data_IF_865520513989
#
_entry.id   IF_865520513989
#
_cell.length_a   1.000
_cell.length_b   1.000
_cell.length_c   1.000
_cell.angle_alpha   90.00
_cell.angle_beta   90.00
_cell.angle_gamma   90.00
#
_symmetry.space_group_name_H-M   'P 1'
#
loop_
_entity.id
_entity.type
_entity.pdbx_description
1 polymer ?
#
# COMPACT_ATOMS: atom_id res chain seq x y z
N UNK A 1 -35.87 29.41 31.44
CA UNK A 1 -35.36 28.96 30.16
C UNK A 1 -34.44 27.90 30.43
N UNK A 2 -34.75 26.43 30.22
CA UNK A 2 -33.84 25.39 30.21
C UNK A 2 -32.71 25.23 28.93
N UNK A 3 -32.20 25.06 28.33
CA UNK A 3 -31.32 25.01 27.59
C UNK A 3 -30.91 23.63 27.69
N UNK A 4 -31.10 22.87 26.75
CA UNK A 4 -30.15 21.54 26.30
C UNK A 4 -29.81 22.03 24.95
N UNK A 5 -28.37 21.35 24.89
CA UNK A 5 -27.66 21.47 24.06
C UNK A 5 -28.04 19.95 23.01
N UNK A 6 -28.72 19.90 21.88
CA UNK A 6 -28.66 18.31 20.77
C UNK A 6 -27.31 18.99 19.60
N UNK A 7 -26.45 17.67 19.77
CA UNK A 7 -24.98 17.70 18.96
C UNK A 7 -25.76 16.71 17.97
N UNK A 8 -25.43 17.44 16.61
CA UNK A 8 -26.08 16.88 15.60
C UNK A 8 -25.08 17.08 14.35
N UNK A 9 -24.67 15.73 14.28
CA UNK A 9 -23.26 15.91 13.23
C UNK A 9 -23.77 15.03 12.18
N UNK A 10 -24.46 15.76 10.67
CA UNK A 10 -24.00 15.06 9.41
C UNK A 10 -22.48 14.91 8.43
N UNK A 11 -22.63 13.96 8.11
CA UNK A 11 -21.35 13.80 7.17
C UNK A 11 -21.36 12.95 6.12
N UNK A 12 -21.22 13.75 4.95
CA UNK A 12 -20.64 13.91 3.40
C UNK A 12 -20.82 14.36 2.50
N UNK A 13 -19.41 14.58 1.91
CA UNK A 13 -18.97 14.32 0.50
C UNK A 13 -17.33 14.13 0.09
N UNK A 14 -16.88 13.10 -0.46
CA UNK A 14 -15.59 13.36 -1.20
C UNK A 14 -15.70 13.60 -2.73
N UNK A 15 -14.39 14.10 -3.13
CA UNK A 15 -14.63 13.93 -4.32
C UNK A 15 -13.18 13.95 -5.04
N UNK A 16 -12.94 13.24 -6.19
CA UNK A 16 -11.87 13.07 -6.94
C UNK A 16 -11.83 13.91 -8.03
N UNK A 17 -10.57 14.38 -8.29
CA UNK A 17 -9.91 15.53 -9.38
C UNK A 17 -9.02 14.92 -9.64
N UNK A 18 -9.53 14.61 -11.32
CA UNK A 18 -8.43 13.72 -12.55
C UNK A 18 -7.21 15.03 -13.00
N UNK A 19 -6.84 15.81 -12.80
CA UNK A 19 -6.25 16.90 -13.96
C UNK A 19 -4.91 17.40 -13.15
N UNK A 20 -4.69 17.49 -12.12
CA UNK A 20 -3.55 17.89 -11.43
C UNK A 20 -2.81 16.66 -10.31
N UNK A 21 -2.94 15.14 -10.28
CA UNK A 21 -2.14 14.52 -9.97
C UNK A 21 -1.99 14.91 -8.43
N UNK A 22 -2.14 15.71 -7.38
CA UNK A 22 -2.76 16.06 -6.20
C UNK A 22 -3.32 14.97 -5.57
N UNK A 23 -3.51 13.75 -4.23
CA UNK A 23 -4.62 13.71 -4.19
C UNK A 23 -5.08 15.03 -3.17
N UNK A 24 -5.79 15.01 -2.11
CA UNK A 24 -6.78 16.28 -1.06
C UNK A 24 -8.00 15.78 -0.70
N UNK A 25 -7.92 15.28 0.62
CA UNK A 25 -8.55 15.48 1.13
C UNK A 25 -9.48 16.17 2.17
N UNK A 26 -10.79 17.10 2.05
CA UNK A 26 -11.09 18.09 2.47
C UNK A 26 -11.98 17.55 4.00
N UNK A 27 -11.51 18.07 4.67
CA UNK A 27 -13.24 17.81 5.58
C UNK A 27 -13.67 19.52 5.70
N UNK A 28 -14.92 19.59 5.77
CA UNK A 28 -15.41 20.59 6.09
C UNK A 28 -16.32 20.41 7.77
N UNK A 29 -15.71 20.76 8.49
CA UNK A 29 -16.73 20.85 9.41
C UNK A 29 -17.17 22.48 9.60
N UNK A 30 -18.77 22.35 10.34
CA UNK A 30 -18.81 22.71 10.31
C UNK A 30 -20.54 22.41 11.87
N UNK A 31 -19.64 23.78 12.74
CA UNK A 31 -20.51 23.64 13.82
C UNK A 31 -21.16 25.22 13.81
N UNK A 32 -22.59 24.28 13.66
CA UNK A 32 -23.61 25.47 14.01
C UNK A 32 -24.49 25.25 14.93
N UNK A 33 -24.35 26.25 15.93
CA UNK A 33 -25.46 26.41 17.14
C UNK A 33 -27.03 27.09 16.89
N UNK A 34 -28.58 25.72 17.01
CA UNK A 34 -29.54 25.95 17.29
C UNK A 34 -29.71 27.19 18.63
N UNK A 35 -30.32 28.32 18.19
CA UNK A 35 -31.20 29.10 18.84
C UNK A 35 -32.82 28.99 18.86
N UNK A 36 -33.30 28.26 19.64
CA UNK A 36 -34.75 28.05 19.69
C UNK A 36 -35.41 29.55 20.53
N UNK A 37 -35.50 30.58 20.33
CA UNK A 37 -36.49 31.49 20.54
C UNK A 37 -38.03 31.61 20.63
N UNK A 38 -38.59 31.37 21.55
CA UNK A 38 -39.90 31.98 22.08
C UNK A 38 -40.53 32.70 22.22
N UNK A 39 -41.51 32.64 21.47
CA UNK A 39 -42.61 33.86 21.01
C UNK A 39 -44.24 33.08 21.59
N UNK A 40 -44.38 33.07 23.04
CA UNK A 40 -45.98 32.89 22.96
C UNK A 40 -46.04 30.83 22.64
N UNK A 41 -47.13 30.76 21.87
CA UNK A 41 -47.27 29.65 21.22
C UNK A 41 -46.77 29.44 19.76
N UNK A 42 -45.97 29.81 19.43
CA UNK A 42 -45.38 30.16 17.82
C UNK A 42 -43.45 29.33 18.24
N UNK A 43 -42.93 28.48 17.87
CA UNK A 43 -41.93 28.45 17.59
C UNK A 43 -40.99 29.06 16.07
N UNK A 44 -39.76 29.97 16.42
CA UNK A 44 -39.06 30.43 14.61
C UNK A 44 -37.55 30.20 14.55
N UNK A 45 -37.16 28.88 13.95
CA UNK A 45 -36.02 28.36 13.71
C UNK A 45 -34.98 29.84 13.62
N UNK A 46 -34.22 30.29 13.36
CA UNK A 46 -33.12 31.27 13.39
C UNK A 46 -32.16 30.85 12.92
N UNK A 47 -31.69 30.73 11.33
CA UNK A 47 -30.44 30.02 10.57
C UNK A 47 -29.18 30.96 10.83
N UNK A 48 -28.37 31.39 11.83
CA UNK A 48 -26.71 32.18 11.71
C UNK A 48 -25.59 31.51 10.67
N UNK A 49 -25.07 31.89 9.84
CA UNK A 49 -24.35 31.41 8.99
C UNK A 49 -22.78 32.15 9.50
N UNK A 50 -22.13 31.63 10.26
CA UNK A 50 -20.56 31.92 10.54
C UNK A 50 -19.81 31.78 9.41
N UNK A 51 -19.30 33.01 8.87
CA UNK A 51 -18.02 32.96 7.49
C UNK A 51 -17.06 31.93 7.82
N UNK A 52 -16.86 31.25 6.26
CA UNK A 52 -15.84 30.04 6.43
C UNK A 52 -14.65 31.60 5.39
N UNK A 53 -13.66 31.67 6.05
CA UNK A 53 -12.46 32.19 5.38
C UNK A 53 -11.46 31.21 4.75
N UNK A 54 -11.30 30.74 3.49
CA UNK A 54 -10.53 30.39 2.86
C UNK A 54 -9.14 30.90 2.64
N UNK A 55 -7.95 30.23 3.48
CA UNK A 55 -6.69 31.01 2.86
C UNK A 55 -5.80 30.07 2.15
N UNK A 56 -5.78 30.56 0.66
CA UNK A 56 -5.47 29.98 -0.23
C UNK A 56 -3.53 30.99 -0.54
N UNK A 57 -2.77 30.00 -0.21
CA UNK A 57 -1.24 30.62 -0.30
C UNK A 57 -0.60 30.31 -1.60
N UNK A 58 -0.60 30.83 -2.88
CA UNK A 58 0.41 30.71 -3.49
C UNK A 58 1.39 31.55 -3.43
N UNK A 59 2.67 30.63 -3.69
CA UNK A 59 3.99 31.15 -3.57
C UNK A 59 4.70 31.50 -5.12
N UNK A 60 4.81 32.32 -5.49
CA UNK A 60 5.61 32.56 -6.53
C UNK A 60 6.22 33.35 -6.73
N UNK A 61 7.92 33.21 -6.71
CA UNK A 61 8.97 34.09 -6.66
C UNK A 61 9.53 34.31 -8.18
N UNK A 62 9.55 35.05 -8.82
CA UNK A 62 9.74 35.73 -10.04
C UNK A 62 11.40 35.81 -10.60
N UNK A 63 11.91 35.17 -10.89
CA UNK A 63 13.09 36.18 -11.74
C UNK A 63 12.36 36.13 -13.05
N UNK A 64 12.33 37.52 -13.59
CA UNK A 64 12.24 37.65 -15.28
C UNK A 64 13.71 37.45 -16.09
N UNK A 65 13.91 37.11 -17.25
CA UNK A 65 14.53 37.64 -18.15
C UNK A 65 13.21 37.81 -19.64
N UNK A 66 13.20 39.07 -20.02
CA UNK A 66 12.80 39.56 -21.20
C UNK A 66 13.94 39.40 -22.28
N UNK A 67 14.38 39.24 -22.87
CA UNK A 67 15.04 39.12 -24.42
C UNK A 67 13.42 39.15 -26.02
N UNK A 68 13.10 40.56 -25.86
CA UNK A 68 12.61 40.82 -27.58
C UNK A 68 13.68 41.73 -28.44
N UNK A 69 13.67 40.75 -29.16
CA UNK A 69 14.64 41.63 -30.31
C UNK A 69 13.74 41.24 -31.64
N UNK A 70 13.32 42.02 -31.97
CA UNK A 70 12.72 42.87 -33.07
C UNK A 70 13.00 42.01 -34.69
N UNK A 71 12.31 41.65 -35.87
CA UNK A 71 12.35 41.79 -37.36
C UNK A 71 13.33 42.60 -38.24
N UNK A 72 14.60 42.12 -38.61
CA UNK A 72 14.88 42.57 -39.48
C UNK A 72 14.75 41.78 -41.04
N UNK A 73 13.93 42.11 -41.94
CA UNK A 73 14.00 41.72 -43.18
C UNK A 73 15.27 41.53 -43.83
N UNK A 74 15.92 40.84 -44.79
CA UNK A 74 17.03 41.14 -45.75
C UNK A 74 16.81 39.64 -46.97
N UNK A 75 15.86 40.11 -48.00
CA UNK A 75 16.71 39.16 -49.27
C UNK A 75 17.45 38.61 -49.65
N UNK A 76 18.27 37.57 -49.67
CA UNK A 76 18.70 37.10 -51.32
C UNK A 76 19.21 35.72 -51.06
N UNK A 77 18.85 34.68 -52.31
CA UNK A 77 19.28 33.79 -52.67
C UNK A 77 18.94 32.30 -52.51
N UNK A 78 18.20 31.71 -52.84
CA UNK A 78 17.30 30.08 -53.01
C UNK A 78 18.84 29.92 -53.77
N UNK A 79 19.49 28.97 -53.31
CA UNK A 79 19.91 28.18 -54.55
C UNK A 79 19.50 26.19 -54.30
N UNK A 80 19.16 26.12 -54.96
CA UNK A 80 18.00 25.07 -55.70
C UNK A 80 19.22 23.54 -55.36
N UNK A 81 19.88 23.21 -54.37
CA UNK A 81 20.89 22.19 -53.95
C UNK A 81 20.14 20.83 -54.67
N UNK A 82 19.93 19.49 -55.71
CA UNK A 82 19.87 18.44 -55.74
C UNK A 82 20.23 17.58 -54.71
N UNK A 83 19.88 16.20 -54.43
CA UNK A 83 20.05 15.43 -53.48
C UNK A 83 21.11 14.26 -54.21
N UNK A 84 22.34 14.81 -54.24
CA UNK A 84 23.14 13.54 -54.60
C UNK A 84 22.76 12.18 -53.90
N UNK A 85 22.53 10.81 -54.65
CA UNK A 85 22.56 9.66 -53.93
C UNK A 85 23.81 9.37 -53.21
N UNK A 86 23.96 9.74 -51.76
CA UNK A 86 24.86 9.06 -51.23
C UNK A 86 25.00 7.32 -51.16
N UNK A 87 26.09 6.83 -51.54
CA UNK A 87 26.15 5.18 -51.40
C UNK A 87 26.39 5.26 -49.84
N UNK A 88 25.55 4.16 -49.63
CA UNK A 88 25.52 3.66 -47.87
C UNK A 88 27.20 3.14 -47.86
N UNK A 89 28.40 3.65 -47.16
CA UNK A 89 29.30 3.65 -46.70
C UNK A 89 29.36 2.67 -45.42
N UNK A 90 29.87 1.79 -45.70
CA UNK A 90 30.17 0.51 -44.33
C UNK A 90 30.72 1.69 -42.79
N UNK A 91 29.69 1.01 -42.07
CA UNK A 91 29.68 2.22 -40.79
C UNK A 91 31.70 1.86 -39.82
N UNK A 92 31.69 2.99 -39.45
CA UNK A 92 32.95 3.30 -39.05
C UNK A 92 32.99 2.30 -38.00
N UNK A 93 34.27 1.61 -38.01
CA UNK A 93 34.96 0.60 -37.08
C UNK A 93 34.60 0.58 -35.54
N UNK A 94 34.10 2.15 -35.04
CA UNK A 94 34.22 2.56 -33.74
C UNK A 94 33.11 2.30 -33.41
N UNK A 95 31.82 2.67 -34.11
CA UNK A 95 29.72 2.71 -34.17
C UNK A 95 29.53 0.75 -34.29
N UNK A 96 30.90 0.35 -34.61
CA UNK A 96 30.35 -1.11 -34.97
C UNK A 96 31.05 -1.92 -33.06
N UNK A 97 32.02 -1.51 -33.27
CA UNK A 97 32.89 -2.15 -31.28
C UNK A 97 32.12 -1.68 -30.51
N UNK A 98 31.46 -0.10 -30.49
CA UNK A 98 30.59 0.17 -29.48
C UNK A 98 28.97 -0.34 -29.36
N UNK A 99 28.97 -0.84 -30.49
CA UNK A 99 27.23 -1.40 -30.88
C UNK A 99 27.21 -3.33 -30.20
N UNK A 100 28.85 -3.68 -30.48
CA UNK A 100 29.51 -4.92 -29.97
C UNK A 100 29.34 -4.90 -28.85
N UNK A 101 30.21 -3.99 -27.84
CA UNK A 101 30.17 -4.27 -26.37
C UNK A 101 29.03 -3.76 -25.92
N UNK A 102 28.17 -2.83 -26.43
CA UNK A 102 26.90 -2.29 -25.81
C UNK A 102 25.39 -3.87 -25.82
N UNK A 103 25.73 -4.85 -27.33
CA UNK A 103 25.33 -5.86 -26.96
C UNK A 103 25.78 -7.61 -26.41
N UNK A 104 27.23 -6.95 -26.09
CA UNK A 104 27.21 -8.27 -24.95
C UNK A 104 27.38 -7.67 -23.97
N UNK A 105 27.14 -6.16 -23.35
CA UNK A 105 27.33 -5.92 -22.10
C UNK A 105 26.05 -6.43 -21.77
N UNK A 106 24.91 -5.89 -22.62
CA UNK A 106 23.27 -6.35 -22.73
C UNK A 106 22.41 -7.87 -22.33
N UNK A 107 23.72 -9.02 -23.10
CA UNK A 107 23.36 -10.22 -23.03
C UNK A 107 24.32 -10.90 -21.59
N UNK A 108 25.27 -9.99 -20.85
CA UNK A 108 25.64 -10.41 -20.01
C UNK A 108 25.13 -10.08 -18.87
N UNK A 109 24.14 -8.70 -18.88
CA UNK A 109 23.32 -8.72 -18.16
C UNK A 109 21.96 -9.50 -18.31
N UNK A 110 21.46 -9.80 -19.17
CA UNK A 110 20.05 -10.54 -19.42
C UNK A 110 20.71 -11.79 -19.02
N UNK A 111 22.08 -12.49 -19.38
CA UNK A 111 22.62 -13.83 -18.55
C UNK A 111 22.78 -13.31 -16.87
N UNK A 112 23.17 -12.73 -16.77
CA UNK A 112 23.04 -12.26 -14.68
C UNK A 112 21.44 -12.47 -14.27
N UNK A 113 20.84 -11.97 -14.64
CA UNK A 113 19.28 -11.73 -14.72
C UNK A 113 18.54 -12.94 -14.83
N UNK A 114 18.84 -13.89 -16.01
CA UNK A 114 18.39 -15.20 -16.02
C UNK A 114 18.95 -15.88 -14.94
N UNK A 115 20.26 -15.71 -14.32
CA UNK A 115 20.85 -16.41 -13.24
C UNK A 115 20.17 -16.14 -12.27
N UNK A 116 19.90 -14.58 -12.01
CA UNK A 116 19.25 -14.30 -10.73
C UNK A 116 17.84 -14.64 -10.80
N UNK A 117 17.18 -15.12 -11.48
CA UNK A 117 15.61 -15.54 -11.63
C UNK A 117 16.20 -17.11 -11.19
N UNK A 118 17.18 -17.76 -11.85
CA UNK A 118 17.05 -19.20 -11.62
C UNK A 118 17.48 -19.56 -9.93
N UNK A 119 18.42 -18.49 -9.49
CA UNK A 119 18.79 -18.49 -8.25
C UNK A 119 17.72 -18.26 -7.40
N UNK A 120 16.36 -17.41 -7.58
CA UNK A 120 15.72 -16.90 -7.12
C UNK A 120 15.03 -17.88 -6.03
N UNK A 121 14.86 -19.39 -6.23
CA UNK A 121 13.99 -20.27 -5.54
C UNK A 121 15.08 -21.60 -5.12
N UNK A 122 16.17 -21.23 -5.06
CA UNK A 122 17.27 -22.16 -4.41
C UNK A 122 17.53 -23.76 -5.82
N UNK A 123 17.13 -22.95 -7.02
CA UNK A 123 17.24 -24.61 -8.07
C UNK A 123 15.57 -24.78 -8.82
N UNK A 124 14.53 -24.83 -7.76
CA UNK A 124 12.90 -24.76 -8.01
C UNK A 124 12.72 -23.62 -9.20
N UNK A 125 11.42 -24.51 -9.74
CA UNK A 125 11.46 -23.82 -11.05
C UNK A 125 9.56 -22.69 -10.72
N UNK A 126 9.73 -21.81 -11.35
CA UNK A 126 8.47 -21.02 -11.06
C UNK A 126 7.01 -21.65 -10.73
N UNK A 127 7.04 -22.82 -12.07
CA UNK A 127 5.74 -24.01 -11.65
C UNK A 127 5.38 -24.47 -10.33
N UNK A 128 6.75 -24.88 -10.07
CA UNK A 128 6.69 -25.85 -8.89
C UNK A 128 6.26 -24.89 -7.56
N UNK A 129 7.00 -23.72 -7.67
CA UNK A 129 6.23 -22.46 -6.49
C UNK A 129 5.14 -22.44 -6.46
N UNK A 130 4.37 -21.80 -7.72
CA UNK A 130 3.17 -21.88 -7.68
C UNK A 130 2.47 -23.12 -7.67
N UNK A 131 2.98 -24.32 -7.42
CA UNK A 131 1.60 -25.22 -7.45
C UNK A 131 1.67 -25.84 -5.52
N UNK A 132 2.95 -24.36 -4.69
CA UNK A 132 2.77 -24.67 -3.54
C UNK A 132 1.55 -23.62 -2.84
N UNK A 133 1.01 -24.13 -1.81
CA UNK A 133 0.33 -22.93 -0.83
C UNK A 133 1.13 -22.52 0.33
N UNK A 134 0.21 -21.29 0.90
CA UNK A 134 0.90 -20.95 1.88
C UNK A 134 0.24 -21.03 3.01
N UNK A 135 -0.08 -21.98 4.00
CA UNK A 135 -0.28 -22.08 5.73
C UNK A 135 -1.32 -20.61 5.80
N UNK A 136 -2.00 -20.78 6.51
CA UNK A 136 -2.94 -19.68 7.97
C UNK A 136 -2.13 -20.05 9.07
N UNK A 137 -1.75 -18.52 9.02
CA UNK A 137 -1.47 -18.56 10.41
C UNK A 137 -2.33 -17.85 11.62
N UNK A 138 -3.45 -18.80 11.94
CA UNK A 138 -4.71 -18.61 12.66
C UNK A 138 -5.28 -18.75 13.56
N UNK A 139 -5.93 -18.38 14.68
CA UNK A 139 -5.54 -18.94 15.99
C UNK A 139 -7.41 -18.01 16.73
N UNK A 140 -7.69 -18.35 17.60
CA UNK A 140 -9.31 -18.18 18.15
C UNK A 140 -8.77 -16.63 19.18
N UNK A 141 -9.60 -16.00 18.91
CA UNK A 141 -9.56 -14.56 20.16
C UNK A 141 -8.04 -14.01 19.78
N UNK A 142 -7.96 -13.58 18.40
CA UNK A 142 -7.13 -12.40 17.98
C UNK A 142 -7.80 -10.88 17.69
N UNK A 143 -6.60 -10.29 17.85
CA UNK A 143 -7.51 -8.82 17.66
C UNK A 143 -7.24 -8.23 16.47
N UNK A 144 -6.13 -8.92 15.20
CA UNK A 144 -6.40 -8.70 14.52
C UNK A 144 -5.84 -9.72 13.20
N UNK A 145 -6.80 -9.87 12.27
CA UNK A 145 -6.09 -11.17 11.26
C UNK A 145 -6.14 -10.23 10.07
N UNK A 146 -4.75 -10.47 9.58
CA UNK A 146 -4.51 -9.46 8.22
C UNK A 146 -4.86 -10.62 7.27
N UNK A 147 -5.29 -10.04 6.63
CA UNK A 147 -6.29 -10.49 4.97
C UNK A 147 -5.51 -10.02 3.78
N UNK A 148 -4.44 -11.04 3.43
CA UNK A 148 -3.82 -10.84 1.99
C UNK A 148 -4.43 -11.02 1.06
N UNK A 149 -3.64 -10.68 -0.23
CA UNK A 149 -4.77 -11.39 -1.54
C UNK A 149 -4.51 -12.71 -2.34
N UNK A 150 -3.11 -12.99 -2.14
CA UNK A 150 -3.02 -14.45 -2.14
C UNK A 150 -1.44 -13.85 -1.90
N UNK A 151 -1.18 -15.56 -2.13
CA UNK A 151 0.74 -15.93 -1.33
C UNK A 151 1.03 -15.19 -2.68
N UNK A 152 2.28 -14.32 -2.56
CA UNK A 152 3.03 -14.26 -3.88
C UNK A 152 4.01 -15.01 -4.12
N UNK A 153 4.65 -15.34 -4.97
CA UNK A 153 5.99 -16.46 -5.41
C UNK A 153 6.98 -16.82 -4.39
N UNK A 154 7.48 -15.85 -3.53
CA UNK A 154 8.23 -15.65 -2.37
C UNK A 154 7.75 -16.35 -1.30
N UNK A 155 6.56 -15.77 -0.83
CA UNK A 155 5.52 -16.38 0.46
C UNK A 155 5.52 -17.42 -0.23
N UNK A 156 5.15 -18.27 -0.63
CA UNK A 156 4.69 -19.99 -1.21
C UNK A 156 5.85 -20.69 -1.13
N UNK A 157 7.53 -19.86 -1.86
CA UNK A 157 8.24 -20.49 -1.52
C UNK A 157 8.76 -20.57 -0.13
N UNK A 158 9.22 -19.39 0.17
CA UNK A 158 9.34 -19.60 1.66
C UNK A 158 8.83 -20.22 2.86
N UNK A 159 7.40 -21.09 2.36
CA UNK A 159 6.14 -20.80 3.37
C UNK A 159 5.79 -19.74 4.72
N UNK A 160 6.33 -18.27 4.41
CA UNK A 160 6.40 -17.49 5.43
C UNK A 160 5.29 -16.24 4.89
N UNK A 161 4.81 -15.22 5.42
CA UNK A 161 4.32 -14.09 5.24
C UNK A 161 4.76 -13.00 4.72
N UNK A 162 4.72 -12.67 3.83
CA UNK A 162 5.25 -11.15 3.41
C UNK A 162 6.89 -10.88 3.35
N UNK A 163 7.65 -12.18 2.99
CA UNK A 163 9.04 -12.14 2.79
C UNK A 163 9.67 -11.32 1.85
N UNK A 164 9.41 -10.88 1.11
CA UNK A 164 10.06 -10.13 0.08
C UNK A 164 10.44 -9.02 0.76
N UNK A 165 11.51 -8.95 0.87
CA UNK A 165 12.34 -7.80 1.37
C UNK A 165 11.76 -5.98 0.37
N UNK A 166 11.64 -5.92 0.19
CA UNK A 166 10.43 -4.94 -1.15
C UNK A 166 9.13 -4.79 -0.30
N UNK A 167 8.58 -5.63 0.32
CA UNK A 167 7.30 -5.53 0.68
C UNK A 167 7.29 -4.80 2.40
N UNK A 168 6.35 -3.73 2.59
CA UNK A 168 6.55 -2.77 3.20
C UNK A 168 5.37 -3.50 4.79
N UNK A 169 5.00 -4.72 4.56
CA UNK A 169 4.44 -5.09 5.66
C UNK A 169 5.20 -5.21 7.00
N UNK A 170 5.90 -5.83 7.41
CA UNK A 170 6.96 -5.96 8.26
C UNK A 170 7.30 -4.56 8.87
N UNK A 171 7.74 -3.38 8.18
CA UNK A 171 8.52 -1.94 8.50
C UNK A 171 7.68 -1.02 8.70
N UNK A 172 6.17 -1.74 8.12
CA UNK A 172 5.29 -0.80 8.29
C UNK A 172 4.29 -1.30 9.88
N UNK A 173 4.25 -2.47 10.39
CA UNK A 173 3.88 -3.42 11.64
C UNK A 173 4.94 -2.26 12.53
N UNK A 174 6.39 -2.78 12.45
CA UNK A 174 7.19 -1.71 13.56
C UNK A 174 7.02 -0.35 13.84
N UNK A 175 7.02 0.11 12.15
CA UNK A 175 7.02 1.61 12.69
C UNK A 175 5.47 2.36 13.06
N UNK A 176 4.70 1.35 13.25
CA UNK A 176 3.48 1.76 13.64
C UNK A 176 3.16 2.05 15.31
N UNK A 177 4.47 0.91 15.46
CA UNK A 177 4.28 0.32 17.48
C UNK A 177 2.90 -0.87 17.44
N UNK A 178 3.22 -1.31 16.05
CA UNK A 178 2.26 -2.50 16.57
C UNK A 178 2.61 -3.77 16.75
N UNK A 179 4.06 -3.55 16.36
CA UNK A 179 5.34 -4.34 17.43
C UNK A 179 5.93 -3.84 18.05
N UNK A 180 6.63 -3.88 18.95
CA UNK A 180 7.71 -3.24 19.71
C UNK A 180 9.13 -3.54 19.38
N UNK A 181 9.53 -3.94 18.43
CA UNK A 181 10.40 -4.32 17.73
C UNK A 181 10.35 -4.40 16.04
N UNK A 182 11.20 -4.33 15.35
CA UNK A 182 11.48 -4.99 13.62
C UNK A 182 11.63 -6.09 13.85
N UNK A 183 10.36 -7.20 13.21
CA UNK A 183 10.30 -8.00 13.42
C UNK A 183 10.47 -8.64 11.52
N UNK A 184 10.73 -9.60 11.51
CA UNK A 184 10.53 -10.02 9.48
C UNK A 184 9.99 -11.42 9.72
N UNK A 185 9.50 -11.63 8.27
CA UNK A 185 8.37 -12.95 8.06
C UNK A 185 9.18 -14.43 8.79
N UNK A 186 10.20 -14.54 9.62
CA UNK A 186 10.58 -15.21 10.19
C UNK A 186 9.49 -15.82 11.53
N UNK A 187 9.03 -14.25 11.72
CA UNK A 187 8.15 -14.46 12.84
C UNK A 187 6.76 -14.49 12.91
N UNK A 188 6.29 -14.73 11.89
CA UNK A 188 4.84 -14.76 11.60
C UNK A 188 3.99 -15.55 12.77
N UNK A 189 4.91 -16.93 12.47
CA UNK A 189 4.06 -17.82 13.46
C UNK A 189 3.79 -17.38 14.76
N UNK A 190 4.95 -16.56 15.60
CA UNK A 190 4.64 -16.23 17.08
C UNK A 190 3.76 -14.78 17.25
N UNK A 191 3.86 -13.91 16.12
CA UNK A 191 2.29 -13.26 15.94
C UNK A 191 1.29 -13.52 16.70
N UNK A 192 0.62 -14.55 16.93
CA UNK A 192 -1.21 -14.78 17.31
C UNK A 192 -0.94 -14.74 18.61
N UNK A 193 0.69 -15.23 19.57
CA UNK A 193 0.91 -15.83 20.58
C UNK A 193 1.23 -13.98 21.40
N UNK A 194 1.87 -13.43 20.55
CA UNK A 194 2.80 -12.34 21.41
C UNK A 194 1.89 -10.82 21.26
N UNK A 195 1.42 -11.20 19.71
CA UNK A 195 0.69 -9.33 19.59
C UNK A 195 -0.70 -10.19 18.86
N UNK A 196 -1.47 -10.95 19.13
CA UNK A 196 -2.87 -11.36 18.84
C UNK A 196 -3.53 -10.83 17.50
N UNK A 197 -2.27 -11.42 16.31
CA UNK A 197 -1.98 -10.81 14.74
C UNK A 197 -2.11 -12.16 14.24
N UNK A 198 -3.15 -12.27 13.73
CA UNK A 198 -3.06 -13.57 12.72
C UNK A 198 -2.59 -12.80 10.84
N UNK A 199 -2.94 -14.50 10.23
CA UNK A 199 -2.57 -14.28 8.46
C UNK A 199 -3.28 -14.95 8.25
N UNK A 200 -4.16 -14.49 6.85
CA UNK A 200 -5.03 -15.69 5.84
C UNK A 200 -4.83 -14.55 4.59
N UNK A 201 -5.31 -15.34 3.51
CA UNK A 201 -5.47 -14.24 2.32
C UNK A 201 -7.01 -15.09 1.67
N UNK A 202 -7.48 -14.04 1.08
CA UNK A 202 -8.96 -14.16 0.28
C UNK A 202 -8.41 -15.37 -1.08
N UNK A 203 -7.22 -15.60 -1.58
CA UNK A 203 -7.53 -16.15 -2.74
C UNK A 203 -6.00 -17.84 -1.91
N UNK A 204 -6.57 -18.70 -1.84
CA UNK A 204 -4.94 -19.62 -1.84
C UNK A 204 -3.85 -19.84 -2.71
N UNK A 205 -4.08 -19.74 -4.01
CA UNK A 205 -3.57 -19.88 -5.39
C UNK A 205 -2.14 -18.96 -5.13
N UNK A 206 -1.03 -19.85 -5.26
CA UNK A 206 -0.03 -18.66 -5.67
C UNK A 206 0.02 -18.17 -7.18
N UNK A 207 0.71 -16.85 -6.91
CA UNK A 207 0.69 -16.28 -8.19
C UNK A 207 1.84 -15.06 -8.30
N UNK A 208 2.45 -14.65 -9.45
CA UNK A 208 3.18 -13.89 -9.55
C UNK A 208 2.76 -12.36 -8.80
N UNK A 209 1.56 -11.81 -9.55
CA UNK A 209 0.72 -11.07 -8.58
C UNK A 209 -0.98 -11.13 -8.87
N UNK A 210 -1.68 -10.31 -7.89
CA UNK A 210 -2.81 -10.36 -8.05
C UNK A 210 -3.83 -9.87 -9.11
N UNK A 211 -3.39 -9.76 -10.94
CA UNK A 211 -3.65 -9.51 -11.35
C UNK A 211 -3.70 -11.03 -12.36
N UNK A 212 -3.14 -12.05 -11.89
CA UNK A 212 -3.22 -13.11 -12.80
C UNK A 212 -4.27 -14.46 -11.81
N UNK A 213 -5.63 -13.36 -11.39
CA UNK A 213 -6.36 -14.43 -10.25
C UNK A 213 -7.36 -13.71 -11.19
N UNK A 214 -8.46 -14.88 -11.48
CA UNK A 214 -10.08 -14.73 -12.40
C UNK A 214 -11.05 -13.74 -11.12
N UNK A 215 -11.80 -13.11 -11.77
CA UNK A 215 -13.17 -12.40 -10.54
C UNK A 215 -14.17 -13.61 -9.70
N UNK A 216 -13.89 -14.83 -10.61
CA UNK A 216 -14.41 -15.92 -10.35
C UNK A 216 -13.63 -16.94 -8.87
N UNK A 217 -12.45 -16.96 -8.82
CA UNK A 217 -11.72 -17.24 -7.77
C UNK A 217 -11.93 -16.37 -6.70
N UNK A 218 -11.64 -14.98 -6.72
CA UNK A 218 -11.75 -14.02 -5.51
C UNK A 218 -13.12 -14.01 -4.94
N UNK A 219 -14.02 -14.06 -5.80
CA UNK A 219 -15.20 -13.95 -4.72
C UNK A 219 -15.39 -15.58 -4.64
N UNK A 220 -14.73 -16.36 -4.98
CA UNK A 220 -15.07 -17.66 -3.92
C UNK A 220 -14.18 -17.85 -3.05
N UNK A 221 -12.96 -17.16 -2.65
CA UNK A 221 -12.32 -17.16 -1.68
C UNK A 221 -12.70 -16.21 -1.01
N UNK A 222 -13.73 -15.20 -1.32
CA UNK A 222 -14.87 -14.10 -0.43
C UNK A 222 -15.49 -15.30 0.64
N UNK A 223 -15.96 -16.13 0.08
CA UNK A 223 -17.23 -17.06 0.86
C UNK A 223 -16.04 -18.13 2.16
N UNK A 224 -15.24 -18.73 1.37
CA UNK A 224 -14.19 -19.51 2.22
C UNK A 224 -14.13 -18.34 3.00
N UNK A 225 -13.15 -16.94 2.98
CA UNK A 225 -12.64 -16.09 4.03
C UNK A 225 -13.72 -15.58 5.16
N UNK A 226 -15.47 -15.46 4.37
CA UNK A 226 -16.56 -15.35 5.30
C UNK A 226 -16.35 -16.35 6.41
N UNK A 227 -16.65 -17.92 6.14
CA UNK A 227 -16.09 -19.41 6.67
C UNK A 227 -14.98 -18.93 8.07
N UNK A 228 -14.38 -18.79 7.43
CA UNK A 228 -12.77 -18.60 8.66
C UNK A 228 -13.17 -17.10 9.45
N UNK A 229 -13.88 -16.42 9.09
CA UNK A 229 -14.38 -15.33 9.71
C UNK A 229 -14.99 -15.18 11.23
N UNK A 230 -15.92 -16.32 10.24
CA UNK A 230 -16.91 -16.53 11.51
C UNK A 230 -16.49 -17.04 12.38
N UNK A 231 -15.74 -18.50 12.37
CA UNK A 231 -15.32 -19.26 12.59
C UNK A 231 -14.29 -19.12 14.25
N UNK A 232 -13.46 -18.22 13.76
CA UNK A 232 -12.34 -17.43 14.46
C UNK A 232 -12.63 -16.12 15.16
N UNK A 233 -13.61 -15.51 14.64
CA UNK A 233 -14.05 -14.30 15.11
C UNK A 233 -13.06 -13.21 16.07
N UNK A 234 -11.77 -13.08 14.99
CA UNK A 234 -11.16 -12.05 15.36
C UNK A 234 -11.74 -10.40 15.81
N UNK A 235 -11.40 -9.85 16.47
CA UNK A 235 -11.82 -8.36 16.56
C UNK A 235 -11.84 -7.24 15.39
N UNK A 236 -10.77 -7.77 14.53
CA UNK A 236 -10.62 -6.82 13.38
C UNK A 236 -9.84 -7.42 11.96
N UNK A 237 -10.94 -7.62 10.85
CA UNK A 237 -10.89 -8.09 9.84
C UNK A 237 -10.13 -7.24 9.12
N UNK A 238 -8.91 -6.93 8.87
CA UNK A 238 -7.71 -5.96 8.39
C UNK A 238 -7.68 -6.36 7.15
N UNK A 239 -7.93 -5.98 6.08
CA UNK A 239 -7.74 -5.99 4.36
C UNK A 239 -6.94 -5.55 3.71
N UNK A 240 -5.64 -6.07 3.87
CA UNK A 240 -4.38 -5.81 2.94
C UNK A 240 -4.35 -5.39 1.58
N UNK A 241 -5.48 -4.87 1.31
CA UNK A 241 -5.09 -4.20 -0.42
C UNK A 241 -6.95 -4.06 -0.79
N UNK A 242 -7.26 -2.73 -0.91
CA UNK A 242 -8.32 -2.15 -1.87
C UNK A 242 -9.29 -3.21 -2.59
N UNK A 243 -8.55 -3.67 -3.75
CA UNK A 243 -9.21 -4.69 -5.01
C UNK A 243 -9.87 -5.88 -3.91
N UNK A 244 -9.33 -6.28 -3.15
CA UNK A 244 -10.35 -7.70 -2.43
C UNK A 244 -10.83 -7.48 -1.78
N UNK A 245 -10.86 -6.51 -1.10
CA UNK A 245 -12.48 -5.43 -0.08
C UNK A 245 -13.20 -5.13 -0.89
N UNK A 246 -13.12 -4.55 -1.86
CA UNK A 246 -14.51 -4.28 -3.31
C UNK A 246 -15.04 -5.48 -3.50
N UNK A 247 -14.14 -6.30 -3.91
CA UNK A 247 -14.80 -8.12 -4.22
C UNK A 247 -15.83 -8.59 -3.37
N UNK A 248 -14.98 -8.42 -2.18
CA UNK A 248 -15.39 -9.03 -0.32
C UNK A 248 -16.74 -8.29 -0.34
N UNK A 249 -16.49 -7.26 -0.22
CA UNK A 249 -17.89 -5.81 0.29
C UNK A 249 -19.39 -6.18 -1.00
N UNK A 250 -18.86 -6.28 -2.04
CA UNK A 250 -20.05 -7.05 -3.16
C UNK A 250 -20.42 -8.24 -2.66
N UNK A 251 -19.20 -8.99 -2.49
CA UNK A 251 -19.76 -10.41 -2.83
C UNK A 251 -20.53 -10.85 -1.52
N UNK A 252 -20.09 -10.29 -0.17
CA UNK A 252 -20.59 -10.76 1.09
C UNK A 252 -22.16 -9.97 1.58
N UNK A 253 -21.85 -8.26 1.21
CA UNK A 253 -22.54 -7.30 1.92
C UNK A 253 -23.63 -6.81 0.74
N UNK A 254 -23.39 -7.40 -0.59
CA UNK A 254 -24.52 -6.74 -1.40
C UNK A 254 -24.08 -5.48 -2.17
N UNK A 255 -22.95 -4.48 -1.45
CA UNK A 255 -22.82 -3.32 -1.44
C UNK A 255 -21.77 -2.99 -3.02
N UNK A 256 -22.35 -2.42 -3.73
CA UNK A 256 -20.98 -1.76 -4.46
C UNK A 256 -20.46 -0.41 -4.08
N UNK A 257 -19.30 -0.55 -3.57
CA UNK A 257 -19.05 0.07 -2.73
C UNK A 257 -18.24 1.52 -3.64
N UNK A 258 -18.70 2.33 -4.36
CA UNK A 258 -19.02 3.57 -5.48
C UNK A 258 -17.46 4.38 -4.49
N UNK A 259 -17.05 4.37 -3.89
CA UNK A 259 -16.03 5.69 -3.06
C UNK A 259 -15.38 5.24 -1.55
N UNK A 260 -15.15 4.09 -2.33
CA UNK A 260 -14.19 2.93 -0.73
C UNK A 260 -13.24 4.21 -0.27
N UNK A 261 -13.34 4.18 1.15
CA UNK A 261 -12.10 5.10 2.05
C UNK A 261 -11.36 3.71 2.80
N UNK A 262 -10.40 4.34 2.87
CA UNK A 262 -9.38 3.68 3.73
C UNK A 262 -9.70 3.40 5.11
N UNK A 263 -9.02 2.88 6.04
CA UNK A 263 -9.63 3.18 7.21
C UNK A 263 -10.79 1.87 7.83
N UNK A 264 -11.21 1.84 9.06
CA UNK A 264 -12.59 1.44 9.50
C UNK A 264 -13.93 1.37 8.57
N UNK A 265 -14.50 0.58 8.91
CA UNK A 265 -15.76 0.03 7.38
C UNK A 265 -16.69 0.47 7.97
N UNK A 266 -18.32 0.64 7.46
CA UNK A 266 -19.21 0.74 8.36
C UNK A 266 -19.89 -0.93 8.39
N UNK A 267 -19.30 -1.67 8.06
CA UNK A 267 -20.01 -3.16 7.91
C UNK A 267 -19.16 -3.98 9.10
N UNK A 268 -19.89 -4.80 9.53
CA UNK A 268 -19.55 -5.84 10.38
C UNK A 268 -19.35 -7.03 9.75
N UNK A 269 -18.63 -8.31 9.98
CA UNK A 269 -18.52 -9.50 9.29
C UNK A 269 -20.00 -10.17 9.85
N UNK A 270 -21.25 -10.64 8.97
CA UNK A 270 -22.06 -11.54 9.16
C UNK A 270 -21.78 -12.41 10.26
N UNK A 271 -22.80 -12.15 11.70
CA UNK A 271 -22.99 -13.42 12.93
C UNK A 271 -22.19 -13.24 13.79
N UNK A 272 -20.93 -12.04 13.87
CA UNK A 272 -20.14 -11.63 14.40
C UNK A 272 -19.93 -9.90 14.79
N UNK A 273 -19.19 -10.12 15.92
CA UNK A 273 -18.58 -8.64 16.15
C UNK A 273 -17.59 -7.83 15.60
N UNK A 274 -16.93 -8.63 14.27
CA UNK A 274 -15.76 -8.45 13.43
C UNK A 274 -15.86 -7.60 13.11
N UNK A 275 -15.33 -6.12 13.01
CA UNK A 275 -15.21 -5.18 12.61
C UNK A 275 -14.26 -5.19 10.82
N UNK A 276 -14.39 -4.84 10.05
CA UNK A 276 -13.68 -4.39 8.71
C UNK A 276 -12.61 -3.35 8.87
N UNK A 277 -11.07 -3.56 8.55
CA UNK A 277 -10.72 -2.52 8.10
C UNK A 277 -9.62 -2.38 7.00
N UNK A 278 -9.79 -1.66 5.99
CA UNK A 278 -8.78 -1.44 4.86
C UNK A 278 -8.03 -0.94 5.01
N UNK A 279 -6.76 -1.39 4.44
CA UNK A 279 -5.43 -0.64 4.11
C UNK A 279 -4.93 -0.88 2.98
N UNK A 280 -4.55 -0.24 2.42
CA UNK A 280 -3.45 -0.22 1.09
C UNK A 280 -2.59 -1.31 0.67
N UNK A 281 -2.75 -1.96 -0.35
CA UNK A 281 -1.88 -2.75 -0.21
C UNK A 281 -0.39 -2.72 0.32
N UNK A 282 0.56 -3.74 1.30
CA UNK A 282 1.74 -3.71 1.72
C UNK A 282 2.87 -4.12 0.28
N UNK A 283 2.59 -4.42 -0.47
CA UNK A 283 3.03 -4.33 -1.60
C UNK A 283 4.14 -3.55 -2.43
N UNK A 284 4.92 -3.52 -3.00
CA UNK A 284 5.47 -2.07 -3.11
C UNK A 284 5.20 -1.81 -4.50
N UNK A 285 4.58 -3.06 -5.65
CA UNK A 285 3.42 -2.58 -6.68
C UNK A 285 3.00 -1.60 -6.59
N UNK A 286 2.00 -0.87 -5.59
CA UNK A 286 0.99 0.28 -4.79
C UNK A 286 1.53 1.57 -5.48
N UNK A 287 1.14 1.74 -6.71
CA UNK A 287 1.57 2.91 -7.25
C UNK A 287 1.35 3.81 -6.38
N UNK A 288 -0.05 3.96 -5.86
CA UNK A 288 -0.35 5.06 -4.78
C UNK A 288 0.37 5.28 -3.83
N UNK A 289 0.57 4.64 -2.97
CA UNK A 289 1.71 4.58 -2.12
C UNK A 289 2.93 3.94 -2.15
N UNK A 290 3.89 4.68 -2.79
CA UNK A 290 5.31 4.03 -3.29
C UNK A 290 5.93 3.58 -2.14
N UNK A 291 6.02 4.06 -0.80
CA UNK A 291 7.07 4.00 0.55
C UNK A 291 6.45 3.26 1.44
N UNK A 292 7.21 2.67 2.09
CA UNK A 292 6.23 2.35 3.87
C UNK A 292 6.01 3.24 4.31
N UNK A 293 6.93 4.66 4.71
CA UNK A 293 5.79 5.97 5.36
C UNK A 293 4.79 6.06 4.81
N UNK A 294 4.71 6.26 3.56
CA UNK A 294 3.45 6.38 2.81
C UNK A 294 2.17 5.52 3.64
N UNK A 295 2.36 4.38 4.26
CA UNK A 295 1.14 3.62 3.98
C UNK A 295 1.26 3.30 5.97
N UNK A 296 2.47 3.62 6.86
CA UNK A 296 2.31 3.56 8.00
C UNK A 296 1.41 3.91 8.92
N UNK A 297 0.90 5.18 8.40
CA UNK A 297 -0.64 5.95 8.64
C UNK A 297 -1.81 5.03 9.11
N UNK A 298 -2.08 3.73 7.72
CA UNK A 298 -2.98 2.78 8.42
C UNK A 298 -2.71 1.87 9.00
N UNK A 299 -1.41 1.59 9.77
CA UNK A 299 -1.38 0.70 10.71
C UNK A 299 -1.31 1.37 11.82
N UNK A 300 -0.83 2.61 12.09
CA UNK A 300 -1.04 3.56 13.24
C UNK A 300 -2.62 3.59 13.82
N UNK A 301 -3.10 3.96 12.60
CA UNK A 301 -4.74 3.64 13.06
C UNK A 301 -5.29 2.46 12.79
N UNK A 302 -4.95 1.46 12.77
CA UNK A 302 -5.25 0.34 13.09
C UNK A 302 -4.84 -0.26 14.34
N UNK A 303 -3.89 0.37 15.25
CA UNK A 303 -3.43 0.37 16.22
C UNK A 303 -4.67 1.33 17.74
N UNK A 304 -4.55 2.24 16.75
CA UNK A 304 -5.77 3.00 17.81
C UNK A 304 -6.47 2.29 18.09
N UNK A 305 -7.64 1.92 16.26
CA UNK A 305 -8.92 1.36 17.00
C UNK A 305 -8.74 -0.48 17.79
N UNK A 306 -7.63 -0.87 17.24
CA UNK A 306 -7.32 -1.82 18.12
C UNK A 306 -7.35 -1.42 19.69
N UNK A 307 -6.34 -0.84 20.13
CA UNK A 307 -6.39 0.02 21.51
C UNK A 307 -7.83 0.25 22.18
N UNK A 308 -8.41 0.66 21.15
CA UNK A 308 -10.11 1.47 21.50
C UNK A 308 -10.90 0.29 21.88
N UNK A 309 -10.64 -0.69 21.01
CA UNK A 309 -12.00 -1.82 20.87
C UNK A 309 -11.37 -2.58 22.29
N UNK A 310 -10.40 -2.94 22.78
CA UNK A 310 -9.94 -3.40 23.76
C UNK A 310 -10.17 -2.84 25.01
N UNK A 311 -10.37 -1.15 24.79
CA UNK A 311 -11.06 -0.26 26.66
C UNK A 311 -9.37 -0.09 26.90
N UNK A 312 -8.28 0.21 26.10
CA UNK A 312 -6.94 0.82 26.39
C UNK A 312 -7.31 2.21 26.42
N UNK A 313 -6.61 2.59 27.50
CA UNK A 313 -6.46 4.68 27.50
C UNK A 313 -5.43 4.92 26.29
N UNK A 314 -5.86 5.80 25.58
CA UNK A 314 -4.67 6.37 24.56
C UNK A 314 -3.72 6.71 25.02
N UNK A 315 -2.20 6.20 25.07
CA UNK A 315 -1.21 6.46 25.65
C UNK A 315 -0.07 7.55 25.58
N UNK A 316 -0.50 8.17 24.49
CA UNK A 316 0.19 9.26 24.06
C UNK A 316 -0.74 10.87 24.14
N UNK A 317 0.73 11.86 24.18
CA UNK A 317 0.82 12.68 24.50
C UNK A 317 0.96 13.15 22.76
N UNK A 318 1.38 12.93 21.67
CA UNK A 318 1.12 12.98 20.31
C UNK A 318 0.53 11.77 19.31
N UNK A 319 -0.65 12.84 19.12
CA UNK A 319 -1.64 11.94 17.93
C UNK A 319 -1.36 12.31 16.76
N UNK A 320 -0.87 11.08 15.82
CA UNK A 320 -0.77 11.61 14.29
C UNK A 320 -2.39 11.65 13.63
N UNK A 321 -3.12 13.10 13.25
CA UNK A 321 -4.38 13.23 12.82
C UNK A 321 -4.56 12.91 11.38
N UNK A 322 -3.20 13.03 10.46
CA UNK A 322 -3.73 13.47 8.97
C UNK A 322 -2.02 13.09 8.66
N UNK A 323 -1.99 12.24 7.74
CA UNK A 323 -0.64 12.13 6.70
C UNK A 323 -1.09 12.62 5.17
N UNK A 324 0.43 13.25 4.48
CA UNK A 324 -0.09 13.68 2.78
C UNK A 324 1.49 13.71 2.61
N UNK A 325 1.11 13.54 1.14
CA UNK A 325 2.48 13.34 0.36
C UNK A 325 2.33 13.88 -1.19
N UNK A 326 3.61 14.22 -1.56
CA UNK A 326 3.70 14.04 -3.09
C UNK A 326 3.62 12.98 -3.53
N UNK A 327 2.77 12.55 -4.45
CA UNK A 327 2.95 11.16 -5.41
C UNK A 327 3.90 11.63 -6.15
N UNK A 328 4.91 12.13 -6.64
CA UNK A 328 5.35 12.31 -7.78
C UNK A 328 7.15 12.04 -7.33
N UNK A 329 7.11 13.05 -6.23
CA UNK A 329 8.59 12.66 -5.23
C UNK A 329 8.91 11.65 -4.83
N UNK A 330 7.52 11.16 -4.15
CA UNK A 330 7.67 9.95 -3.42
C UNK A 330 7.83 8.67 -3.91
N UNK A 331 7.54 8.87 -5.37
CA UNK A 331 7.87 7.62 -6.01
C UNK A 331 9.53 7.71 -6.69
N UNK A 332 9.91 8.98 -6.66
CA UNK A 332 11.38 8.99 -7.37
C UNK A 332 12.21 8.75 -5.86
N UNK A 333 11.60 9.14 -4.93
CA UNK A 333 12.30 8.83 -3.64
C UNK A 333 12.38 7.08 -3.65
N UNK A 334 11.83 6.61 -3.72
CA UNK A 334 11.00 4.65 -3.40
C UNK A 334 12.33 4.49 -4.77
N UNK A 335 12.21 5.08 -5.87
CA UNK A 335 13.32 4.75 -7.10
C UNK A 335 14.38 4.59 -6.11
N UNK A 336 15.31 5.82 -5.53
CA UNK A 336 16.42 5.93 -5.18
C UNK A 336 16.84 4.93 -3.93
N UNK A 337 15.81 4.72 -3.10
CA UNK A 337 15.79 3.26 -1.66
C UNK A 337 16.06 2.35 -2.44
N UNK A 338 15.53 1.55 -3.72
CA UNK A 338 14.93 0.36 -4.27
C UNK A 338 16.86 0.21 -4.81
N UNK A 339 17.35 1.54 -4.80
CA UNK A 339 18.91 1.16 -6.19
C UNK A 339 19.33 0.77 -5.17
N UNK A 340 19.60 1.12 -3.43
CA UNK A 340 20.13 0.85 -2.42
C UNK A 340 20.22 -0.11 -1.79
N UNK A 341 19.14 -0.66 -1.55
CA UNK A 341 17.87 -1.70 -1.44
C UNK A 341 18.58 -2.91 -2.19
N UNK A 342 18.67 -2.98 -3.86
CA UNK A 342 19.17 -4.17 -4.11
C UNK A 342 20.50 -4.41 -3.94
N UNK A 343 21.19 -3.85 -2.99
CA UNK A 343 22.71 -4.66 -2.40
C UNK A 343 21.77 -5.37 -1.16
N UNK A 344 21.84 -6.31 -0.96
CA UNK A 344 21.42 -7.55 -0.36
C UNK A 344 21.91 -7.13 0.88
N UNK A 345 21.01 -6.71 2.05
CA UNK A 345 21.43 -6.36 3.66
C UNK A 345 21.71 -7.74 3.95
N UNK A 346 22.95 -7.94 4.38
CA UNK A 346 23.39 -9.79 4.83
C UNK A 346 22.61 -9.69 6.67
N UNK A 347 22.20 -8.55 6.99
CA UNK A 347 21.06 -9.05 8.31
C UNK A 347 19.55 -8.76 8.11
N UNK A 348 19.61 -9.17 7.49
CA UNK A 348 18.21 -9.30 7.06
C UNK A 348 17.80 -11.00 7.46
N UNK A 349 18.59 -11.76 7.22
CA UNK A 349 17.79 -13.33 7.16
C UNK A 349 18.96 -13.79 9.11
N UNK A 350 19.82 -12.43 9.50
CA UNK A 350 20.99 -13.22 10.81
C UNK A 350 20.19 -12.28 11.84
N UNK A 351 19.55 -11.98 11.99
CA UNK A 351 18.47 -11.35 12.82
C UNK A 351 18.07 -12.47 14.01
N UNK A 352 17.67 -13.92 12.99
CA UNK A 352 17.46 -15.21 14.23
C UNK A 352 18.35 -15.94 14.42
N UNK A 353 18.65 -15.38 15.81
CA UNK A 353 19.61 -16.31 16.69
C UNK A 353 19.12 -17.90 16.84
N UNK A 354 18.62 -18.51 15.96
CA UNK A 354 18.39 -20.24 15.61
C UNK A 354 18.93 -20.71 14.75
N UNK A 355 20.61 -20.30 14.57
CA UNK A 355 20.34 -21.00 13.66
C UNK A 355 21.75 -22.55 13.47
N UNK A 356 22.05 -22.18 15.07
CA UNK A 356 22.82 -23.03 16.09
C UNK A 356 22.51 -24.16 16.61
N UNK A 357 21.48 -24.71 16.58
CA UNK A 357 20.98 -26.17 17.39
C UNK A 357 20.92 -27.33 16.32
N UNK A 358 21.51 -27.31 14.97
CA UNK A 358 20.98 -28.43 13.81
C UNK A 358 22.24 -28.66 13.34
N UNK A 359 23.11 -28.50 14.09
CA UNK A 359 24.78 -29.45 14.11
C UNK A 359 25.34 -30.44 14.78
N UNK A 360 24.56 -30.37 16.18
CA UNK A 360 25.14 -31.25 17.16
C UNK A 360 24.32 -32.58 17.39
N UNK A 361 23.59 -33.17 16.64
CA UNK A 361 23.09 -34.03 16.88
C UNK A 361 23.53 -35.34 15.94
N UNK A 362 24.55 -35.84 15.53
CA UNK A 362 24.86 -36.30 14.53
C UNK A 362 26.40 -37.23 14.67
N UNK A 363 26.88 -37.19 16.23
CA UNK A 363 27.98 -38.00 16.77
C UNK A 363 27.68 -38.54 18.36
N UNK A 364 26.80 -39.38 18.15
CA UNK A 364 27.05 -40.36 19.96
C UNK A 364 26.04 -41.51 19.63
N UNK A 365 26.44 -42.48 18.54
CA UNK A 365 26.38 -44.06 19.08
C UNK A 365 27.62 -44.64 18.45
N UNK A 366 27.92 -45.46 19.20
CA UNK A 366 29.28 -46.52 18.87
C UNK A 366 29.63 -46.70 20.24
#
# INVERSE_FOLDING_TARGET
MCVRPVLITFMSLCFYNRKRGKMSIKMVLTTGSIKEVFFGPIIMSLFSFIFSTVYEFDCECTNMCFCLSFFNVTLLCVLVVTPVKKKRGRPPKQQADEAKMQEEGDEAEAAKKARRALNRFNGMSVAEVMARTLPDVITYNLDILIIGINPGLLSAFKGHHYPNPGNHFWKCLFLSGLTDQQLNYMHDEILPENYSIGFTNMVERTTPGSKDLSSKEIREGGRLLLDKLQKYKPLIAAFNGKGIYEIFCKEIFGVKAKNLEFGLQPYKIPETETVCYLMPSSSPRCAQFPRAQDKVHFYIKLKELRDQLKGLAPTRDVVETQYSFDLQLAKDDAKKTAIKEEQVDPEYESSSGLHDSARQSSNFFD
#
